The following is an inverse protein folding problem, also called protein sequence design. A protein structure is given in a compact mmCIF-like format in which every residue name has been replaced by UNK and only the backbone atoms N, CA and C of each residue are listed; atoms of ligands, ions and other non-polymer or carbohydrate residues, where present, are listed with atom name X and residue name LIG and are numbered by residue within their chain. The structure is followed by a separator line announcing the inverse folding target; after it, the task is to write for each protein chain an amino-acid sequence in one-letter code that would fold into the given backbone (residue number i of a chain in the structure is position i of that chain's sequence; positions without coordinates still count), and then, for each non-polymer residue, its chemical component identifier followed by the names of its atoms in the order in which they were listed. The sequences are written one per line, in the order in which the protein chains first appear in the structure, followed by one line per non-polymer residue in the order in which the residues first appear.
data_IF_321147199386
#
_entry.id   IF_321147199386
#
_cell.length_a   1.000
_cell.length_b   1.000
_cell.length_c   1.000
_cell.angle_alpha   90.00
_cell.angle_beta   90.00
_cell.angle_gamma   90.00
#
_symmetry.space_group_name_H-M   'P 1'
#
loop_
_entity.id
_entity.type
_entity.pdbx_description
1 polymer ?
#
# COMPACT_ATOMS: atom_id res chain seq x y z
N UNK A 1 -11.47 -17.71 4.24
CA UNK A 1 -12.39 -19.16 3.46
C UNK A 1 -12.42 -18.40 2.09
N UNK A 2 -12.68 -17.87 1.23
CA UNK A 2 -12.64 -17.90 -0.37
C UNK A 2 -11.10 -17.18 -0.95
N UNK A 3 -10.77 -16.29 -0.26
CA UNK A 3 -9.71 -15.93 -0.80
C UNK A 3 -8.49 -16.85 -0.77
N UNK A 4 -8.38 -17.26 0.44
CA UNK A 4 -7.59 -18.09 0.77
C UNK A 4 -7.08 -19.39 -0.29
N UNK A 5 -8.52 -20.45 -0.26
CA UNK A 5 -8.82 -21.15 -1.69
C UNK A 5 -8.25 -20.84 -2.79
N UNK A 6 -8.82 -19.93 -3.43
CA UNK A 6 -8.57 -19.22 -4.45
C UNK A 6 -6.57 -18.51 -4.72
N UNK A 7 -5.99 -17.94 -3.86
CA UNK A 7 -4.43 -17.85 -3.79
C UNK A 7 -3.66 -19.46 -3.99
N UNK A 8 -4.13 -19.84 -3.07
CA UNK A 8 -4.07 -22.16 -4.24
C UNK A 8 -4.02 -22.29 -4.91
N UNK A 9 -5.30 -22.11 -5.52
CA UNK A 9 -5.66 -22.26 -7.02
C UNK A 9 -4.94 -21.59 -7.95
N UNK A 10 -4.52 -20.51 -7.52
CA UNK A 10 -3.52 -19.47 -8.33
C UNK A 10 -2.30 -20.44 -8.50
N UNK A 11 -1.52 -20.56 -7.70
CA UNK A 11 -0.06 -21.47 -7.33
C UNK A 11 -0.54 -22.76 -7.95
N UNK A 12 -1.32 -23.23 -8.12
CA UNK A 12 -1.74 -24.70 -8.75
C UNK A 12 -1.74 -24.66 -10.26
N UNK A 13 -2.03 -23.43 -10.61
CA UNK A 13 -2.50 -23.16 -12.21
C UNK A 13 -3.50 -23.31 -13.00
N UNK A 14 -4.59 -23.57 -11.93
CA UNK A 14 -5.93 -23.36 -11.13
C UNK A 14 -6.59 -21.95 -11.22
N UNK A 15 -7.01 -21.56 -12.22
CA UNK A 15 -8.04 -20.11 -12.43
C UNK A 15 -7.41 -18.70 -12.56
N UNK A 16 -8.03 -18.22 -13.66
CA UNK A 16 -7.45 -16.42 -13.57
C UNK A 16 -8.72 -15.46 -13.02
N UNK A 17 -8.65 -15.74 -11.51
CA UNK A 17 -9.22 -14.05 -10.87
C UNK A 17 -8.34 -13.20 -10.75
N UNK A 18 -8.42 -12.23 -11.40
CA UNK A 18 -7.30 -10.76 -11.13
C UNK A 18 -7.53 -10.28 -9.83
N UNK A 19 -8.75 -10.19 -9.34
CA UNK A 19 -9.17 -9.65 -8.48
C UNK A 19 -9.75 -9.99 -7.19
N UNK A 20 -8.48 -10.24 -6.20
CA UNK A 20 -9.34 -10.54 -4.54
C UNK A 20 -10.15 -9.13 -4.08
N UNK A 21 -10.74 -10.01 -3.01
CA UNK A 21 -11.59 -9.17 -2.41
C UNK A 21 -11.28 -7.97 -0.98
N UNK A 22 -10.36 -8.96 -0.51
CA UNK A 22 -9.13 -8.21 0.54
C UNK A 22 -8.19 -8.54 0.62
N UNK A 23 -7.22 -9.37 -0.09
CA UNK A 23 -6.38 -9.41 -0.57
C UNK A 23 -5.03 -8.51 -1.12
N UNK A 24 -4.36 -8.10 -0.66
CA UNK A 24 -3.52 -6.97 -2.25
C UNK A 24 -2.05 -8.21 -2.23
N UNK A 25 -2.52 -8.47 -3.69
CA UNK A 25 -1.45 -9.85 -4.56
C UNK A 25 -0.96 -9.24 -5.35
N UNK A 26 0.58 -9.57 -5.31
CA UNK A 26 1.35 -9.03 -6.63
C UNK A 26 1.34 -9.93 -7.80
N UNK A 27 2.16 -9.38 -8.86
CA UNK A 27 2.55 -8.24 -8.77
C UNK A 27 1.59 -7.13 -9.56
N UNK A 28 0.61 -7.11 -9.73
CA UNK A 28 -0.42 -6.81 -9.90
C UNK A 28 -1.18 -5.79 -9.08
N UNK A 29 -1.95 -5.86 -7.85
CA UNK A 29 -3.11 -5.32 -7.30
C UNK A 29 -2.09 -5.06 -5.82
N UNK A 30 -0.87 -5.27 -5.39
CA UNK A 30 -0.15 -4.82 -4.47
C UNK A 30 0.17 -3.14 -4.46
N UNK A 31 0.88 -3.00 -5.21
CA UNK A 31 1.61 -1.53 -5.73
C UNK A 31 -0.06 -0.13 -5.69
N UNK A 32 -0.72 -0.59 -6.56
CA UNK A 32 -2.06 0.34 -6.85
C UNK A 32 -3.18 0.64 -5.47
N UNK A 33 -2.88 -1.19 -4.77
CA UNK A 33 -3.85 -1.18 -3.55
C UNK A 33 -2.95 0.06 -2.14
N UNK A 34 -1.58 -0.60 -2.46
CA UNK A 34 -1.12 0.77 -1.74
C UNK A 34 -1.29 2.22 -1.48
N UNK A 35 -0.74 2.57 -2.95
CA UNK A 35 -1.04 3.77 -3.21
C UNK A 35 -2.59 4.63 -3.27
N UNK A 36 -3.58 3.36 -3.66
CA UNK A 36 -5.22 4.22 -3.43
C UNK A 36 -5.58 3.75 -1.60
N UNK A 37 -4.66 3.69 -0.59
CA UNK A 37 -4.90 3.69 0.63
C UNK A 37 -4.64 4.76 1.23
N UNK A 38 -2.97 5.31 0.95
CA UNK A 38 -2.45 6.28 0.96
C UNK A 38 -3.30 7.50 0.40
N UNK A 39 -3.68 7.96 -0.81
CA UNK A 39 -4.90 8.62 -1.32
C UNK A 39 -6.32 8.32 -0.36
N UNK A 40 -6.53 7.61 -0.16
CA UNK A 40 -7.98 7.61 1.13
C UNK A 40 -7.56 8.21 2.24
N UNK A 41 -6.25 7.91 3.11
CA UNK A 41 -5.64 8.79 4.02
C UNK A 41 -6.09 10.32 3.49
N UNK A 42 -5.42 11.03 3.01
CA UNK A 42 -5.73 12.52 2.22
C UNK A 42 -6.76 12.88 2.19
N UNK A 43 -7.57 12.11 1.75
CA UNK A 43 -8.83 12.31 2.09
C UNK A 43 -9.77 12.60 2.94
N UNK A 44 -9.28 11.58 3.93
CA UNK A 44 -9.39 11.74 5.22
C UNK A 44 -9.41 12.82 6.15
N UNK A 45 -8.15 13.30 5.79
CA UNK A 45 -7.47 14.28 6.40
C UNK A 45 -8.41 15.74 5.86
N UNK A 46 -8.70 16.02 4.69
CA UNK A 46 -9.14 17.25 3.53
C UNK A 46 -10.80 17.09 4.51
N UNK A 47 -11.51 15.71 4.97
CA UNK A 47 -12.96 15.92 5.34
C UNK A 47 -12.36 16.07 6.90
N UNK A 48 -11.80 16.44 7.65
CA UNK A 48 -11.59 16.48 9.08
C UNK A 48 -11.49 15.35 9.70
N UNK A 49 -10.81 14.20 9.38
CA UNK A 49 -11.01 13.05 9.79
C UNK A 49 -9.50 12.96 10.44
N UNK A 50 -9.75 12.14 11.37
CA UNK A 50 -7.95 11.36 11.54
C UNK A 50 -7.54 10.43 10.61
N UNK A 51 -6.66 10.62 10.51
CA UNK A 51 -5.97 10.14 8.74
C UNK A 51 -4.25 9.92 9.48
N UNK A 52 -3.74 9.08 8.79
CA UNK A 52 -2.52 9.05 9.24
C UNK A 52 -1.79 7.41 8.48
N UNK A 53 -0.23 7.36 8.21
CA UNK A 53 0.11 6.31 7.06
C UNK A 53 1.64 6.26 7.50
N UNK A 54 1.09 4.69 8.24
CA UNK A 54 1.89 3.73 8.94
C UNK A 54 2.63 2.39 8.40
N UNK A 55 3.77 2.90 7.90
CA UNK A 55 4.49 1.77 7.28
C UNK A 55 5.97 1.05 8.02
N UNK A 56 5.90 -0.13 7.94
CA UNK A 56 6.33 -1.02 8.44
C UNK A 56 6.81 -2.15 7.62
N UNK A 57 8.30 -2.10 7.37
CA UNK A 57 8.89 -3.09 5.98
C UNK A 57 10.50 -3.30 6.22
N UNK A 58 10.79 -3.96 5.44
CA UNK A 58 12.42 -4.44 5.31
C UNK A 58 13.02 -3.79 4.52
N UNK A 59 12.42 -2.85 3.05
CA UNK A 59 12.79 -2.16 2.55
C UNK A 59 11.99 -1.08 1.61
N UNK A 60 12.15 -0.10 0.82
CA UNK A 60 11.16 0.83 0.48
C UNK A 60 11.67 1.49 -0.64
N UNK A 61 11.90 0.95 -1.83
CA UNK A 61 12.54 1.59 -2.90
C UNK A 61 11.34 1.49 -3.86
N UNK A 62 10.12 1.63 -3.95
CA UNK A 62 9.21 1.68 -4.91
C UNK A 62 8.74 3.50 -5.35
N UNK A 63 8.74 3.57 -6.03
CA UNK A 63 8.74 4.96 -6.26
C UNK A 63 7.32 5.43 -6.37
N UNK A 64 6.61 4.53 -6.92
CA UNK A 64 5.14 5.04 -6.74
C UNK A 64 4.49 4.78 -5.51
N UNK A 65 5.26 4.29 -4.64
CA UNK A 65 4.72 4.45 -3.33
C UNK A 65 5.11 5.28 -2.16
N UNK A 66 6.61 5.64 -2.59
CA UNK A 66 7.13 6.87 -2.20
C UNK A 66 6.81 8.36 -2.39
N UNK A 67 6.44 8.32 -3.90
CA UNK A 67 5.80 9.33 -4.09
C UNK A 67 4.59 9.74 -3.65
N UNK A 68 3.66 8.84 -3.21
CA UNK A 68 2.28 8.82 -2.34
C UNK A 68 2.48 8.88 -1.03
N UNK A 69 3.71 8.59 -0.32
CA UNK A 69 4.02 9.15 0.58
C UNK A 69 4.08 10.62 1.05
N UNK A 70 5.05 11.06 0.22
CA UNK A 70 5.36 12.87 0.09
C UNK A 70 3.98 12.90 -0.32
N UNK A 71 2.97 12.97 -1.36
CA UNK A 71 1.56 13.67 -1.84
C UNK A 71 1.01 13.24 -0.21
N UNK A 72 1.09 12.47 0.63
CA UNK A 72 0.38 12.84 1.88
C UNK A 72 0.79 13.41 2.81
N UNK A 73 2.18 13.53 3.26
CA UNK A 73 2.87 14.33 3.88
C UNK A 73 2.54 15.69 3.61
N UNK A 74 2.89 15.93 2.36
CA UNK A 74 2.40 17.85 1.70
C UNK A 74 0.76 17.84 1.63
N UNK A 75 -0.12 16.88 1.97
CA UNK A 75 -1.27 17.17 2.50
C UNK A 75 -1.93 17.33 3.79
N UNK A 76 -0.89 17.34 4.68
CA UNK A 76 -0.72 17.24 6.53
C UNK A 76 -1.10 16.42 6.95
N UNK A 77 -1.21 14.63 6.45
CA UNK A 77 -1.30 13.73 6.65
C UNK A 77 -0.09 13.23 7.61
N UNK A 78 0.16 12.98 8.84
CA UNK A 78 1.25 12.14 9.18
C UNK A 78 1.93 11.18 8.74
N UNK A 79 2.99 10.75 8.31
CA UNK A 79 3.48 9.50 7.88
C UNK A 79 4.48 8.87 8.37
N UNK A 80 4.86 8.16 9.09
CA UNK A 80 5.81 7.18 9.60
C UNK A 80 6.32 6.17 8.89
N UNK A 81 7.60 5.99 8.82
CA UNK A 81 8.19 4.74 7.94
C UNK A 81 8.95 4.21 9.01
N UNK A 82 9.10 2.87 9.14
CA UNK A 82 10.10 2.17 9.80
C UNK A 82 11.02 1.05 8.58
N UNK A 83 11.56 1.33 8.53
CA UNK A 83 12.86 0.46 7.12
C UNK A 83 13.69 0.28 8.17
N UNK A 84 14.14 -0.96 8.12
CA UNK A 84 15.30 -2.27 8.16
C UNK A 84 16.28 -2.19 7.60
N UNK A 85 16.29 -2.04 5.95
CA UNK A 85 17.49 -2.17 5.12
C UNK A 85 16.75 -1.05 4.18
N UNK A 86 17.08 -0.66 2.90
CA UNK A 86 16.67 0.29 1.31
C UNK A 86 16.16 0.60 1.80
N UNK A 87 16.16 2.16 1.79
CA UNK A 87 14.87 2.98 2.02
C UNK A 87 15.23 4.45 1.47
N UNK A 88 14.48 4.54 -0.11
CA UNK A 88 14.59 5.48 -1.08
C UNK A 88 14.12 6.65 -0.66
N UNK A 89 12.89 6.69 0.65
CA UNK A 89 12.16 7.78 0.89
C UNK A 89 12.73 8.85 2.03
N UNK A 90 13.66 10.21 1.30
CA UNK A 90 14.28 10.98 1.89
C UNK A 90 13.37 11.49 3.03
N UNK A 91 13.52 11.58 4.36
CA UNK A 91 12.37 12.43 5.48
C UNK A 91 13.28 13.91 5.53
N UNK A 92 12.64 14.45 5.68
CA UNK A 92 12.39 16.31 6.14
C UNK A 92 11.19 17.19 5.14
#
# INVERSE_FOLDING_TARGET
GADLSDLFNRLSGYSRRETYRRLLVAPKSLRDGLVSRIHKEIQHHRAGRPAHVRIKVNSMVDEAVVDACYRASRAGVPVDVWVRGICALRPG
#
